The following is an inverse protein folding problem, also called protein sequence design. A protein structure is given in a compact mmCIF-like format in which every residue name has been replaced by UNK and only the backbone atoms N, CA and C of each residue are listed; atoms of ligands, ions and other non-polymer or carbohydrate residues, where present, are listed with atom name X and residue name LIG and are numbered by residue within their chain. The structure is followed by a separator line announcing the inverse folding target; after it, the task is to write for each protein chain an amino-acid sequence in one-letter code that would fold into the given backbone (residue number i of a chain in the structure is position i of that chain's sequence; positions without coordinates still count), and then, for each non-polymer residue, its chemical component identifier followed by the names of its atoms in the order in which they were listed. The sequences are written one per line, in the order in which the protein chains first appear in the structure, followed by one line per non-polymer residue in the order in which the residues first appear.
data_IF_867440331926
#
_entry.id   IF_867440331926
#
_cell.length_a   1.000
_cell.length_b   1.000
_cell.length_c   1.000
_cell.angle_alpha   90.00
_cell.angle_beta   90.00
_cell.angle_gamma   90.00
#
_symmetry.space_group_name_H-M   'P 1'
#
loop_
_entity.id
_entity.type
_entity.pdbx_description
1 polymer ?
#
# COMPACT_ATOMS: atom_id res chain seq x y z
N UNK A 1 12.39 -14.67 5.96
CA UNK A 1 12.32 -13.41 5.15
C UNK A 1 13.21 -12.46 6.05
N UNK A 2 13.94 -11.57 5.62
CA UNK A 2 14.36 -10.88 6.95
C UNK A 2 13.50 -9.22 7.06
N UNK A 3 12.17 -9.61 7.30
CA UNK A 3 11.61 -7.94 7.23
C UNK A 3 11.26 -7.45 8.49
N UNK A 4 11.93 -7.49 9.37
CA UNK A 4 11.92 -7.06 10.89
C UNK A 4 11.70 -5.14 10.89
N UNK A 5 10.96 -4.48 11.69
CA UNK A 5 10.96 -3.09 11.80
C UNK A 5 12.05 -2.00 12.16
N UNK A 6 13.00 -3.03 13.13
CA UNK A 6 14.36 -2.28 13.10
C UNK A 6 14.84 -2.83 12.21
N UNK A 7 15.46 -1.85 11.58
CA UNK A 7 16.04 -2.03 10.35
C UNK A 7 17.60 -0.21 10.51
N UNK A 8 18.53 -0.55 9.94
CA UNK A 8 19.98 0.63 9.78
C UNK A 8 19.93 0.60 8.23
N UNK A 9 19.52 2.03 8.04
CA UNK A 9 19.44 2.31 6.45
C UNK A 9 20.93 3.36 6.24
N UNK A 10 21.42 3.70 5.33
CA UNK A 10 22.61 3.79 4.68
C UNK A 10 22.10 5.33 4.47
N UNK A 11 22.94 6.22 4.03
CA UNK A 11 22.23 7.23 3.45
C UNK A 11 21.90 7.61 2.10
N UNK A 12 22.41 6.51 1.02
CA UNK A 12 22.25 6.35 0.29
C UNK A 12 20.41 5.70 -0.01
N UNK A 13 20.30 4.53 0.62
CA UNK A 13 19.67 3.78 0.63
C UNK A 13 18.20 4.95 1.30
N UNK A 14 18.26 5.29 1.99
CA UNK A 14 17.24 6.33 2.65
C UNK A 14 16.96 7.28 1.76
N UNK A 15 17.60 8.40 0.81
CA UNK A 15 17.57 8.85 0.09
C UNK A 15 16.67 8.34 -0.87
N UNK A 16 17.24 7.47 -1.73
CA UNK A 16 16.36 6.23 -2.83
C UNK A 16 14.85 5.97 -2.53
N UNK A 17 14.60 5.83 -0.83
CA UNK A 17 13.44 5.65 -0.81
C UNK A 17 12.49 6.74 -0.59
N UNK A 18 13.27 7.87 0.07
CA UNK A 18 12.42 8.81 0.25
C UNK A 18 11.96 10.05 -1.00
N UNK A 19 13.02 9.71 -1.96
CA UNK A 19 12.55 10.18 -3.27
C UNK A 19 11.55 9.77 -3.91
N UNK A 20 10.88 8.73 -3.48
CA UNK A 20 9.59 8.25 -4.31
C UNK A 20 8.66 8.87 -3.83
N UNK A 21 8.11 9.31 -5.10
CA UNK A 21 6.64 10.43 -5.26
C UNK A 21 5.49 9.77 -5.20
N UNK A 22 5.40 8.45 -4.15
CA UNK A 22 4.29 7.42 -4.08
C UNK A 22 3.47 8.02 -2.99
N UNK A 23 2.09 8.35 -3.14
CA UNK A 23 1.36 9.18 -2.46
C UNK A 23 0.90 7.72 -1.30
N UNK A 24 1.20 6.86 -1.37
CA UNK A 24 0.65 5.77 -0.43
C UNK A 24 2.04 5.10 -0.17
N UNK A 25 2.79 5.60 0.73
CA UNK A 25 4.10 4.68 0.94
C UNK A 25 3.88 3.72 2.20
N UNK A 26 4.61 2.47 1.48
CA UNK A 26 5.09 1.62 2.30
C UNK A 26 6.36 0.71 1.68
N UNK A 27 7.18 1.26 3.19
CA UNK A 27 8.74 1.01 3.25
C UNK A 27 9.11 -0.28 3.04
N UNK A 28 8.23 -1.15 3.82
CA UNK A 28 8.58 -2.48 3.32
C UNK A 28 8.51 -3.03 2.02
N UNK A 29 7.69 -2.51 1.01
CA UNK A 29 7.65 -2.51 -0.65
C UNK A 29 9.16 -2.15 -0.97
N UNK A 30 9.21 -0.68 -0.71
CA UNK A 30 9.76 0.26 -1.13
C UNK A 30 11.64 -0.06 -0.96
N UNK A 31 11.94 -0.78 -0.05
CA UNK A 31 12.88 -1.46 0.32
C UNK A 31 13.09 -2.47 -0.08
N UNK A 32 12.10 -2.96 -1.15
CA UNK A 32 12.49 -4.50 -1.89
C UNK A 32 12.62 -3.90 -3.20
N UNK A 33 11.91 -2.83 -3.80
CA UNK A 33 11.66 -2.43 -4.81
C UNK A 33 13.46 -1.55 -5.25
N UNK A 34 13.81 -0.87 -3.91
CA UNK A 34 15.35 -0.11 -4.33
C UNK A 34 16.52 -1.14 -4.54
N UNK A 35 16.32 -2.40 -4.38
CA UNK A 35 17.22 -3.42 -4.60
C UNK A 35 18.72 -3.62 -4.13
N UNK A 36 18.91 -2.72 -3.14
CA UNK A 36 20.55 -2.57 -2.54
C UNK A 36 20.65 -3.79 -1.69
N UNK A 37 21.90 -3.85 -1.73
CA UNK A 37 22.44 -4.85 -0.52
C UNK A 37 21.99 -4.33 1.12
N UNK A 38 21.67 -6.31 1.29
CA UNK A 38 20.53 -6.52 2.98
C UNK A 38 21.77 -7.34 3.37
N UNK A 39 21.57 -6.74 4.51
CA UNK A 39 22.05 -8.03 5.87
C UNK A 39 20.99 -8.37 6.62
N UNK A 40 20.28 -9.43 7.01
CA UNK A 40 19.71 -9.77 8.03
C UNK A 40 20.17 -10.28 9.06
N UNK A 41 20.26 -9.76 10.52
CA UNK A 41 20.97 -10.39 11.73
C UNK A 41 19.64 -10.97 12.29
N UNK A 42 20.32 -12.12 12.87
CA UNK A 42 19.35 -13.19 13.39
C UNK A 42 18.97 -12.86 14.86
N UNK A 43 17.64 -12.38 15.74
CA UNK A 43 17.76 -12.02 16.72
C UNK A 43 16.73 -13.50 17.19
N UNK A 44 16.52 -13.56 18.16
CA UNK A 44 15.05 -13.88 19.11
C UNK A 44 14.48 -12.90 19.76
N UNK A 45 13.23 -12.99 19.77
CA UNK A 45 12.46 -11.90 19.91
C UNK A 45 11.90 -12.44 21.49
N UNK A 46 12.15 -11.77 22.37
CA UNK A 46 11.46 -11.84 23.53
C UNK A 46 10.09 -11.63 23.49
N UNK A 47 8.99 -12.40 24.04
CA UNK A 47 7.73 -12.04 24.37
C UNK A 47 7.64 -10.76 25.15
N UNK A 48 6.81 -9.84 24.41
CA UNK A 48 6.54 -8.86 25.68
C UNK A 48 5.78 -8.48 27.28
N UNK A 49 6.35 -8.35 27.75
CA UNK A 49 5.82 -8.42 29.29
C UNK A 49 5.01 -7.84 29.61
N UNK A 50 4.60 -6.27 29.34
CA UNK A 50 3.87 -5.46 29.35
C UNK A 50 3.14 -4.93 28.39
N UNK A 51 1.78 -4.10 27.99
CA UNK A 51 0.85 -3.82 27.12
C UNK A 51 0.08 -4.25 26.21
N UNK A 52 -1.12 -4.37 25.81
CA UNK A 52 -1.61 -4.48 25.11
C UNK A 52 -1.07 -4.46 23.36
N UNK A 53 -1.61 -5.33 22.27
CA UNK A 53 -1.12 -5.29 21.15
C UNK A 53 -1.99 -4.09 20.46
N UNK A 54 -1.85 -3.71 19.41
CA UNK A 54 -1.94 -2.31 18.96
C UNK A 54 -2.33 -3.11 17.39
N UNK A 55 -1.92 -4.28 17.13
CA UNK A 55 -2.60 -4.63 15.81
C UNK A 55 -3.77 -6.05 16.00
N UNK A 56 -4.88 -4.46 15.65
CA UNK A 56 -6.38 -5.53 15.34
C UNK A 56 -5.93 -6.48 13.84
N UNK A 57 -6.97 -7.85 14.03
CA UNK A 57 -7.00 -8.17 12.69
C UNK A 57 -7.38 -7.37 11.60
N UNK A 58 -9.06 -6.67 11.62
CA UNK A 58 -9.07 -5.57 11.13
C UNK A 58 -7.90 -4.44 10.40
N UNK A 59 -7.27 -4.26 10.94
CA UNK A 59 -6.25 -3.17 10.69
C UNK A 59 -5.41 -3.94 9.82
N UNK A 60 -5.10 -5.11 10.00
CA UNK A 60 -3.67 -5.91 9.16
C UNK A 60 -4.36 -6.38 8.26
N UNK A 61 -5.43 -6.31 7.70
CA UNK A 61 -6.09 -6.54 6.76
C UNK A 61 -6.49 -5.47 5.85
N UNK A 62 -6.78 -4.55 6.50
CA UNK A 62 -6.93 -3.14 5.61
C UNK A 62 -4.96 -2.77 5.35
N UNK A 63 -4.13 -3.15 6.27
CA UNK A 63 -2.44 -2.46 5.87
C UNK A 63 -2.61 -3.47 4.60
N UNK A 64 -2.73 -4.66 5.07
CA UNK A 64 -2.30 -5.95 3.86
C UNK A 64 -3.03 -5.24 2.63
N UNK A 65 -4.11 -5.40 2.43
CA UNK A 65 -4.29 -5.21 1.11
C UNK A 65 -4.33 -3.16 0.50
N UNK A 66 -3.80 -2.63 1.34
CA UNK A 66 -3.10 -1.64 1.15
C UNK A 66 -2.28 -1.80 0.30
N UNK A 67 -1.25 -1.88 1.34
CA UNK A 67 0.25 -2.57 0.60
C UNK A 67 0.13 -3.81 -0.93
N UNK A 68 -0.92 -4.43 -1.07
CA UNK A 68 -1.23 -5.19 -1.97
C UNK A 68 -1.25 -4.61 -3.13
N UNK A 69 -1.98 -3.34 -3.17
CA UNK A 69 -2.32 -2.47 -3.92
C UNK A 69 -1.45 -1.26 -4.24
N UNK A 70 -0.39 -1.22 -3.55
CA UNK A 70 0.17 0.24 -4.04
C UNK A 70 1.37 -0.90 -4.48
N UNK A 71 1.98 -2.03 -3.99
CA UNK A 71 2.99 -2.59 -4.38
C UNK A 71 2.85 -3.58 -6.07
N UNK A 72 1.84 -4.11 -6.34
CA UNK A 72 1.48 -5.14 -6.93
C UNK A 72 0.00 -4.48 -8.09
N UNK A 73 0.46 -5.37 -9.14
CA UNK A 73 -0.77 -4.70 -10.44
C UNK A 73 -1.76 -6.11 -10.34
N UNK A 74 -1.50 -7.16 -9.14
CA UNK A 74 -1.97 -8.04 -9.40
C UNK A 74 -3.40 -8.79 -9.84
N UNK A 75 -4.15 -7.64 -8.63
CA UNK A 75 -5.39 -8.05 -8.80
C UNK A 75 -5.70 -7.37 -9.99
N UNK A 76 -5.77 -6.15 -11.14
CA UNK A 76 -5.57 -5.90 -11.84
C UNK A 76 -5.73 -6.83 -13.39
N UNK A 77 -4.18 -7.69 -13.12
CA UNK A 77 -4.02 -8.88 -13.98
C UNK A 77 -4.63 -10.19 -13.76
N UNK A 78 -4.90 -10.41 -12.77
CA UNK A 78 -5.47 -11.33 -12.40
C UNK A 78 -7.23 -11.45 -12.92
N UNK A 79 -7.93 -10.20 -13.36
CA UNK A 79 -8.94 -10.02 -13.90
C UNK A 79 -9.17 -9.91 -15.31
N UNK A 80 -7.69 -9.55 -15.63
CA UNK A 80 -7.49 -9.89 -17.39
C UNK A 80 -7.25 -11.32 -17.51
N UNK A 81 -6.82 -12.55 -17.04
CA UNK A 81 -6.42 -13.49 -16.76
C UNK A 81 -7.84 -14.15 -17.10
N UNK A 82 -7.96 -13.62 -16.04
CA UNK A 82 -9.84 -15.01 -15.91
C UNK A 82 -10.50 -14.39 -17.32
N UNK A 83 -10.47 -13.06 -18.27
CA UNK A 83 -11.29 -12.86 -19.18
C UNK A 83 -11.29 -14.11 -20.43
N UNK A 84 -10.36 -14.91 -20.47
CA UNK A 84 -10.66 -16.14 -21.52
C UNK A 84 -11.06 -17.28 -20.90
N UNK A 85 -11.00 -17.26 -20.03
CA UNK A 85 -12.16 -18.45 -18.51
C UNK A 85 -13.36 -18.28 -18.71
N UNK A 86 -13.69 -16.72 -18.33
CA UNK A 86 -15.55 -16.39 -18.69
C UNK A 86 -15.53 -16.96 -19.32
N UNK A 87 -14.92 -16.34 -21.07
CA UNK A 87 -15.63 -16.46 -22.42
C UNK A 87 -15.70 -17.85 -22.57
N UNK A 88 -14.99 -18.93 -22.44
CA UNK A 88 -14.94 -20.13 -22.64
C UNK A 88 -16.30 -20.40 -21.82
N UNK A 89 -16.20 -20.47 -20.53
CA UNK A 89 -17.51 -20.37 -19.42
C UNK A 89 -19.06 -19.86 -20.60
N UNK A 90 -19.10 -19.13 -21.05
CA UNK A 90 -20.16 -18.15 -21.85
C UNK A 90 -20.73 -19.05 -22.74
N UNK A 91 -19.13 -19.71 -23.95
CA UNK A 91 -19.50 -20.28 -25.03
C UNK A 91 -20.12 -21.74 -24.43
N UNK A 92 -19.15 -22.63 -23.41
CA UNK A 92 -20.27 -23.20 -23.32
C UNK A 92 -21.80 -23.47 -22.61
N UNK A 93 -22.39 -22.44 -22.17
CA UNK A 93 -23.61 -22.43 -21.48
C UNK A 93 -24.15 -21.79 -22.98
N UNK A 94 -23.57 -20.92 -23.64
CA UNK A 94 -24.84 -20.87 -24.55
C UNK A 94 -24.87 -21.95 -25.46
N UNK A 95 -23.93 -22.93 -25.87
CA UNK A 95 -24.13 -24.40 -26.45
C UNK A 95 -25.13 -25.40 -25.78
N UNK A 96 -25.10 -25.71 -24.83
CA UNK A 96 -26.25 -25.91 -24.19
C UNK A 96 -27.53 -25.66 -23.89
N UNK A 97 -27.73 -24.18 -24.05
CA UNK A 97 -29.28 -23.26 -23.76
C UNK A 97 -29.35 -23.97 -25.49
N UNK A 98 -28.27 -23.59 -26.42
CA UNK A 98 -28.36 -23.88 -27.85
C UNK A 98 -29.94 -25.52 -28.10
N UNK A 99 -29.43 -26.11 -27.54
CA UNK A 99 -29.29 -27.81 -27.45
C UNK A 99 -30.58 -28.60 -26.55
N UNK A 100 -31.60 -27.18 -26.57
CA UNK A 100 -32.83 -27.01 -25.64
C UNK A 100 -33.42 -27.51 -24.16
N UNK A 101 -32.20 -26.99 -23.59
CA UNK A 101 -32.41 -26.80 -22.16
C UNK A 101 -32.83 -25.34 -22.31
N UNK A 102 -33.99 -25.85 -21.09
CA UNK A 102 -34.87 -24.40 -20.60
C UNK A 102 -34.59 -23.37 -20.37
N UNK A 103 -34.21 -22.60 -21.11
CA UNK A 103 -34.11 -20.94 -20.34
C UNK A 103 -33.42 -20.51 -19.36
N UNK A 104 -32.77 -21.44 -18.25
CA UNK A 104 -31.96 -21.37 -16.94
C UNK A 104 -30.42 -21.05 -17.79
N UNK A 105 -29.63 -21.63 -18.37
CA UNK A 105 -28.45 -21.36 -18.48
C UNK A 105 -27.94 -19.90 -19.01
N UNK A 106 -28.95 -19.34 -19.52
CA UNK A 106 -29.32 -18.00 -20.09
C UNK A 106 -29.10 -16.53 -19.13
N UNK A 107 -29.97 -16.87 -18.06
CA UNK A 107 -30.13 -16.44 -16.87
C UNK A 107 -29.23 -16.87 -16.05
N UNK A 108 -28.04 -17.61 -15.73
CA UNK A 108 -26.77 -17.64 -14.81
C UNK A 108 -25.82 -17.17 -15.59
N UNK A 109 -26.22 -17.29 -16.72
CA UNK A 109 -24.68 -16.69 -17.85
C UNK A 109 -24.58 -15.02 -17.11
N UNK A 110 -26.02 -14.33 -17.49
CA UNK A 110 -26.29 -13.01 -17.50
C UNK A 110 -26.03 -12.54 -16.66
N UNK A 111 -26.13 -13.16 -15.22
CA UNK A 111 -25.74 -12.98 -13.44
C UNK A 111 -24.44 -12.89 -13.36
N UNK A 112 -23.76 -14.67 -14.05
CA UNK A 112 -22.28 -14.23 -13.77
C UNK A 112 -21.60 -13.36 -14.96
N UNK A 113 -22.13 -12.86 -16.09
CA UNK A 113 -21.22 -11.40 -16.49
C UNK A 113 -21.27 -10.47 -15.75
N UNK A 114 -22.65 -10.18 -15.13
CA UNK A 114 -23.18 -8.79 -14.02
C UNK A 114 -21.54 -8.40 -13.39
N UNK A 115 -21.91 -9.93 -12.45
CA UNK A 115 -20.57 -9.60 -11.23
C UNK A 115 -19.65 -9.40 -11.64
N UNK A 116 -19.41 -10.32 -13.03
CA UNK A 116 -17.68 -9.92 -13.45
C UNK A 116 -17.31 -8.60 -13.75
N UNK A 117 -18.57 -8.04 -14.91
CA UNK A 117 -18.09 -6.80 -14.81
C UNK A 117 -18.05 -5.65 -14.10
N UNK A 118 -18.97 -5.74 -13.07
CA UNK A 118 -19.17 -5.20 -11.66
C UNK A 118 -17.63 -5.37 -10.92
N UNK A 119 -16.88 -6.50 -10.46
CA UNK A 119 -15.48 -6.75 -9.96
C UNK A 119 -14.36 -6.20 -10.74
N UNK A 120 -14.73 -6.15 -12.46
CA UNK A 120 -14.24 -5.42 -13.25
C UNK A 120 -13.70 -3.92 -13.26
N UNK A 121 -14.87 -3.71 -13.45
CA UNK A 121 -15.08 -1.87 -12.96
C UNK A 121 -14.65 -1.78 -11.82
N UNK A 122 -15.07 -2.49 -11.00
CA UNK A 122 -14.34 -2.00 -9.48
C UNK A 122 -12.75 -1.79 -8.97
N UNK A 123 -11.89 -2.85 -9.53
CA UNK A 123 -10.89 -3.12 -9.81
C UNK A 123 -9.88 -2.08 -10.66
N UNK A 124 -10.29 -1.70 -11.63
CA UNK A 124 -9.93 -0.72 -12.50
C UNK A 124 -10.48 0.90 -11.37
N UNK A 125 -11.86 0.80 -10.88
CA UNK A 125 -11.58 1.98 -10.16
C UNK A 125 -10.84 2.53 -8.97
N UNK A 126 -10.31 1.40 -8.53
CA UNK A 126 -9.71 1.13 -7.40
C UNK A 126 -8.50 1.79 -7.65
N UNK A 127 -7.60 1.25 -9.19
CA UNK A 127 -6.42 1.63 -9.86
C UNK A 127 -6.68 3.36 -10.20
N UNK A 128 -7.50 3.15 -10.95
CA UNK A 128 -7.50 5.18 -11.40
C UNK A 128 -7.51 6.21 -10.44
N UNK A 129 -8.75 5.68 -9.38
CA UNK A 129 -8.26 6.65 -7.67
C UNK A 129 -6.52 6.82 -7.17
N UNK A 130 -6.43 5.24 -7.02
CA UNK A 130 -4.84 5.83 -7.05
C UNK A 130 -4.06 6.57 -7.60
N UNK A 131 -3.71 5.85 -9.01
CA UNK A 131 -3.48 6.83 -9.87
C UNK A 131 -3.33 8.38 -10.31
N UNK A 132 -5.11 9.12 -9.89
CA UNK A 132 -5.05 10.24 -10.03
C UNK A 132 -4.82 10.63 -8.35
N UNK A 133 -4.60 10.10 -7.53
CA UNK A 133 -4.32 10.51 -6.14
C UNK A 133 -2.53 11.07 -6.15
N UNK A 134 -1.59 9.49 -7.26
CA UNK A 134 -0.35 10.05 -7.38
C UNK A 134 -0.44 11.18 -8.67
N UNK A 135 -0.86 11.49 -9.23
CA UNK A 135 -1.06 13.17 -10.50
C UNK A 135 -1.41 14.14 -9.67
N UNK A 136 -2.63 14.10 -8.30
CA UNK A 136 -2.56 15.06 -7.54
C UNK A 136 -1.14 15.42 -6.99
N UNK A 137 -0.22 14.75 -6.66
CA UNK A 137 0.74 15.10 -6.42
C UNK A 137 0.54 15.64 -4.75
N UNK A 138 0.03 15.08 -4.08
CA UNK A 138 -0.32 15.81 -2.51
C UNK A 138 0.50 15.31 -1.42
N UNK A 139 1.71 16.05 -0.67
CA UNK A 139 2.31 15.73 0.30
C UNK A 139 1.74 14.78 1.51
N UNK A 140 2.21 13.62 1.17
CA UNK A 140 1.68 12.46 2.59
C UNK A 140 1.60 13.13 3.66
N UNK A 141 2.30 13.95 4.22
CA UNK A 141 2.04 14.89 5.61
C UNK A 141 2.68 16.35 5.14
N UNK A 142 1.98 17.19 6.05
CA UNK A 142 2.67 18.67 6.18
C UNK A 142 3.29 19.23 7.81
N UNK A 143 4.71 19.15 8.01
CA UNK A 143 5.11 19.65 9.05
C UNK A 143 4.90 21.19 9.73
N UNK A 144 4.15 21.17 10.87
CA UNK A 144 4.38 22.87 11.19
C UNK A 144 5.87 22.82 11.76
N UNK A 145 6.66 23.55 11.30
CA UNK A 145 7.94 24.22 11.35
C UNK A 145 8.22 25.10 12.71
N UNK A 146 6.81 25.68 13.74
CA UNK A 146 7.17 26.25 14.61
C UNK A 146 6.92 25.59 15.91
N UNK A 147 6.14 24.61 15.81
CA UNK A 147 6.32 23.54 16.80
C UNK A 147 7.24 22.01 16.46
N UNK A 148 8.07 22.32 15.77
CA UNK A 148 9.22 21.31 15.39
C UNK A 148 10.63 21.74 16.15
N UNK A 149 11.16 20.75 16.58
CA UNK A 149 12.59 20.88 17.29
C UNK A 149 13.62 20.76 16.26
N UNK A 150 12.99 19.56 15.02
CA UNK A 150 14.07 20.04 14.06
C UNK A 150 14.28 20.31 12.81
N UNK A 151 15.19 21.12 12.78
CA UNK A 151 15.45 22.46 11.98
C UNK A 151 14.59 23.60 12.25
N UNK A 152 15.13 24.71 13.69
CA UNK A 152 15.35 25.72 14.07
C UNK A 152 16.15 26.13 13.51
N UNK A 153 16.19 27.60 12.32
CA UNK A 153 16.66 28.39 12.14
C UNK A 153 17.93 28.54 12.84
N UNK A 154 19.42 28.50 12.84
CA UNK A 154 20.44 29.10 13.49
C UNK A 154 20.00 30.10 14.92
N UNK A 155 19.42 31.21 14.16
CA UNK A 155 19.05 32.30 14.80
C UNK A 155 18.40 31.61 16.24
N UNK A 156 17.44 30.93 16.18
CA UNK A 156 16.40 30.50 17.29
C UNK A 156 16.86 29.61 18.56
N UNK A 157 17.95 28.92 18.43
CA UNK A 157 18.75 28.21 19.07
C UNK A 157 19.62 28.96 19.56
N UNK A 158 20.75 29.82 18.96
CA UNK A 158 21.27 30.89 19.71
C UNK A 158 20.66 32.16 20.61
N UNK A 159 19.37 32.08 20.32
CA UNK A 159 18.46 33.22 20.64
C UNK A 159 18.02 32.64 22.17
N UNK A 160 17.21 31.22 21.98
CA UNK A 160 17.41 30.38 23.11
C UNK A 160 18.16 29.89 24.01
N UNK A 161 19.26 29.32 23.40
CA UNK A 161 20.77 29.24 24.61
C UNK A 161 21.23 30.86 25.12
N UNK A 162 21.02 31.81 24.78
CA UNK A 162 21.04 32.83 25.31
C UNK A 162 19.96 33.31 26.47
N UNK A 163 18.75 33.11 26.39
CA UNK A 163 17.56 33.38 26.97
C UNK A 163 17.90 32.40 28.40
N UNK A 164 18.20 31.20 27.97
CA UNK A 164 18.85 30.40 29.44
C UNK A 164 19.87 30.97 30.00
N UNK A 165 21.16 31.42 29.39
CA UNK A 165 22.18 32.10 29.82
C UNK A 165 21.65 33.23 30.81
N UNK A 166 20.80 34.28 30.36
CA UNK A 166 20.43 35.48 31.09
C UNK A 166 19.53 35.53 32.44
N UNK A 167 19.34 34.21 32.61
CA UNK A 167 18.58 33.74 33.75
C UNK A 167 18.96 32.91 34.69
N UNK A 168 19.99 32.87 34.19
CA UNK A 168 21.58 32.05 35.38
C UNK A 168 22.56 33.05 35.89
N UNK A 169 22.24 34.20 35.42
CA UNK A 169 22.94 35.40 36.10
C UNK A 169 22.22 36.36 36.89
#
# INVERSE_FOLDING_TARGET
LYMAEFALFSRKVREAIVNNQNTFPYIRAEIGFVGFSRYGIRYDRQRRVSGLTHYNIIDMIAAAAGALLTSSTFPMRATAIAFPLVALLNIVLLMMDGVGSVGQPFKILVAFDLVFLLLLASTYGLYLARIHKNLMGRPIFIVDRDLTILNQPADRQERASAAVRSQKA
#
